data_IF_095302974767
#
_entry.id   IF_095302974767
#
_cell.length_a   1.000
_cell.length_b   1.000
_cell.length_c   1.000
_cell.angle_alpha   90.00
_cell.angle_beta   90.00
_cell.angle_gamma   90.00
#
_symmetry.space_group_name_H-M   'P 1'
#
loop_
_entity.id
_entity.type
_entity.pdbx_description
1 polymer ?
#
# COMPACT_ATOMS: atom_id res chain seq x y z
N UNK A 1 -16.38 -4.13 -10.91
CA UNK A 1 -15.77 -3.76 -9.78
C UNK A 1 -15.42 -1.89 -9.91
N UNK A 2 -15.51 -1.53 -9.33
CA UNK A 2 -14.76 0.42 -9.67
C UNK A 2 -13.86 0.34 -8.93
N UNK A 3 -13.09 1.41 -9.69
CA UNK A 3 -11.55 2.41 -8.47
C UNK A 3 -12.29 2.65 -6.90
N UNK A 4 -11.28 2.90 -7.01
CA UNK A 4 -11.20 3.36 -5.02
C UNK A 4 -11.09 4.33 -5.09
N UNK A 5 -10.85 5.73 -4.43
CA UNK A 5 -10.34 6.82 -4.35
C UNK A 5 -10.73 7.60 -2.74
N UNK A 6 -9.99 7.42 -1.66
CA UNK A 6 -10.02 7.45 -0.75
C UNK A 6 -8.92 8.82 -0.27
N UNK A 7 -10.04 10.07 -0.04
CA UNK A 7 -8.87 11.09 -0.19
C UNK A 7 -8.53 11.86 0.99
N UNK A 8 -7.54 12.33 1.69
CA UNK A 8 -6.77 12.40 2.82
C UNK A 8 -8.00 13.24 3.47
N UNK A 9 -8.16 13.32 4.88
CA UNK A 9 -8.80 14.19 5.59
C UNK A 9 -8.27 15.78 5.81
N UNK A 10 -9.16 16.33 5.79
CA UNK A 10 -8.35 17.95 5.19
C UNK A 10 -7.30 18.56 6.41
N UNK A 11 -7.03 17.54 7.63
CA UNK A 11 -5.96 17.91 8.29
C UNK A 11 -4.54 17.32 8.02
N UNK A 12 -4.66 16.31 7.37
CA UNK A 12 -3.71 15.56 6.83
C UNK A 12 -3.72 14.64 7.29
N UNK A 13 -4.35 13.78 7.92
CA UNK A 13 -3.59 12.75 9.00
C UNK A 13 -4.32 11.25 8.33
N UNK A 14 -5.07 11.01 7.44
CA UNK A 14 -5.13 10.25 6.40
C UNK A 14 -4.62 10.34 4.85
N UNK A 15 -4.28 8.99 4.47
CA UNK A 15 -3.14 9.69 2.86
C UNK A 15 -4.54 9.19 2.76
N UNK A 16 -3.77 9.61 0.74
CA UNK A 16 -4.79 9.03 -0.26
C UNK A 16 -4.78 8.16 -0.40
N UNK A 17 -5.56 7.22 -1.03
CA UNK A 17 -5.69 5.85 -1.59
C UNK A 17 -6.33 6.01 -2.78
N UNK A 18 -5.89 5.59 -3.87
CA UNK A 18 -6.26 5.54 -5.35
C UNK A 18 -5.83 4.29 -5.66
N UNK A 19 -6.75 3.36 -5.78
CA UNK A 19 -6.63 2.02 -6.02
C UNK A 19 -7.50 2.48 -7.46
N UNK A 20 -6.76 1.79 -8.92
CA UNK A 20 -7.25 1.44 -9.71
C UNK A 20 -7.70 0.24 -10.19
N UNK A 21 -8.31 -0.28 -10.75
CA UNK A 21 -8.79 -1.87 -11.48
C UNK A 21 -7.94 -2.34 -12.20
N UNK A 22 -7.37 -1.14 -13.42
CA UNK A 22 -6.34 -1.68 -14.14
C UNK A 22 -5.20 -2.03 -13.35
N UNK A 23 -4.78 -2.00 -12.01
CA UNK A 23 -3.70 -2.32 -10.95
C UNK A 23 -2.74 -1.64 -10.84
N UNK A 24 -3.32 0.08 -11.20
CA UNK A 24 -2.19 0.80 -10.60
C UNK A 24 -2.53 1.07 -9.22
N UNK A 25 -2.15 1.06 -8.02
CA UNK A 25 -2.21 1.28 -6.64
C UNK A 25 -1.54 2.05 -6.19
N UNK A 26 -2.22 3.44 -5.73
CA UNK A 26 -1.65 4.27 -5.09
C UNK A 26 -1.70 5.09 -3.28
N UNK A 27 -0.99 4.88 -2.60
CA UNK A 27 -0.74 5.19 -0.84
C UNK A 27 -0.14 6.50 -0.66
N UNK A 28 -0.32 7.79 -0.87
CA UNK A 28 0.30 9.11 -0.43
C UNK A 28 -0.10 9.71 0.58
N UNK A 29 0.81 10.70 1.19
CA UNK A 29 0.73 11.63 2.19
C UNK A 29 1.33 10.66 3.75
N UNK A 30 0.47 10.99 4.64
CA UNK A 30 0.43 10.79 5.75
C UNK A 30 -0.47 10.18 6.52
N UNK A 31 -0.02 8.89 7.68
CA UNK A 31 -1.03 8.27 7.69
C UNK A 31 -0.59 8.48 9.52
N UNK A 32 -1.45 9.07 9.98
CA UNK A 32 -1.30 9.47 11.67
C UNK A 32 -2.52 9.48 12.53
N UNK A 33 -3.46 8.81 11.96
CA UNK A 33 -4.65 8.83 12.74
C UNK A 33 -5.12 8.11 13.11
N UNK A 34 -5.33 7.90 15.03
CA UNK A 34 -5.13 6.97 15.57
C UNK A 34 -5.98 5.48 15.29
N UNK A 35 -7.14 6.55 14.78
CA UNK A 35 -8.33 5.66 14.18
C UNK A 35 -8.41 5.15 12.98
N UNK A 36 -7.10 4.77 12.64
CA UNK A 36 -6.98 4.30 10.69
C UNK A 36 -7.34 3.47 10.19
N UNK A 37 -7.75 2.65 11.25
CA UNK A 37 -8.78 1.43 10.66
C UNK A 37 -9.70 1.11 10.01
N UNK A 38 -10.88 2.28 10.41
CA UNK A 38 -11.81 2.89 9.75
C UNK A 38 -11.79 3.17 8.28
N UNK A 39 -10.58 4.08 8.14
CA UNK A 39 -10.25 4.82 6.77
C UNK A 39 -9.52 3.60 5.96
N UNK A 40 -9.08 2.46 6.28
CA UNK A 40 -7.67 1.63 5.28
C UNK A 40 -9.02 0.76 5.27
N UNK A 41 -9.83 0.41 5.97
CA UNK A 41 -10.77 -1.08 5.63
C UNK A 41 -11.63 -1.05 4.68
N UNK A 42 -12.18 0.24 3.71
CA UNK A 42 -12.11 0.17 2.41
C UNK A 42 -10.89 -0.17 1.13
N UNK A 43 -10.30 -0.39 1.70
CA UNK A 43 -8.82 -0.39 0.99
C UNK A 43 -8.13 -2.04 0.82
N UNK A 44 -8.44 -2.44 2.34
CA UNK A 44 -8.04 -3.71 2.58
C UNK A 44 -9.61 -4.59 1.36
N UNK A 45 -10.20 -4.71 1.79
CA UNK A 45 -11.69 -4.94 1.04
C UNK A 45 -11.57 -5.03 -0.33
N UNK A 46 -11.03 -3.53 -0.86
CA UNK A 46 -10.75 -3.40 -1.95
C UNK A 46 -10.16 -4.69 -2.73
N UNK A 47 -8.76 -4.65 -2.30
CA UNK A 47 -7.72 -5.32 -2.69
C UNK A 47 -8.59 -7.00 -2.24
N UNK A 48 -9.21 -7.43 -1.55
CA UNK A 48 -9.64 -8.72 -1.18
C UNK A 48 -10.19 -9.17 -2.56
N UNK A 49 -11.42 -8.20 -2.78
CA UNK A 49 -12.40 -8.02 -3.99
C UNK A 49 -11.22 -8.20 -5.38
N UNK A 50 -10.18 -7.63 -5.55
CA UNK A 50 -9.77 -7.55 -7.00
C UNK A 50 -8.71 -8.76 -6.71
N UNK A 51 -8.56 -9.62 -5.70
CA UNK A 51 -8.23 -11.01 -5.70
C UNK A 51 -8.93 -12.21 -6.33
N UNK A 52 -10.36 -11.95 -6.31
CA UNK A 52 -10.80 -13.08 -7.18
C UNK A 52 -10.93 -12.95 -8.85
N UNK A 53 -10.74 -11.99 -9.43
CA UNK A 53 -10.33 -11.43 -10.44
C UNK A 53 -9.17 -10.45 -11.21
N UNK A 54 -7.58 -10.72 -10.79
CA UNK A 54 -6.98 -9.80 -10.83
C UNK A 54 -6.54 -9.49 -12.07
N UNK A 55 -6.19 -8.40 -12.43
CA UNK A 55 -5.32 -7.38 -13.14
C UNK A 55 -4.54 -8.66 -13.54
N UNK A 56 -3.24 -8.48 -14.90
CA UNK A 56 -1.87 -9.41 -15.12
C UNK A 56 -0.69 -8.56 -14.44
N UNK A 57 -1.19 -7.36 -13.97
CA UNK A 57 0.25 -6.69 -13.61
C UNK A 57 -0.32 -5.39 -12.74
N UNK A 58 0.07 -5.42 -11.48
CA UNK A 58 -0.60 -4.59 -10.26
C UNK A 58 1.09 -3.65 -9.57
N UNK A 59 1.08 -2.51 -9.59
CA UNK A 59 2.23 -1.84 -9.26
C UNK A 59 1.54 -1.41 -7.93
N UNK A 60 1.85 -1.13 -6.90
CA UNK A 60 1.50 -0.45 -5.68
C UNK A 60 3.00 0.64 -5.19
N UNK A 61 2.48 1.67 -4.90
CA UNK A 61 3.10 3.20 -5.09
C UNK A 61 3.43 3.58 -3.76
N UNK A 62 3.90 3.14 -3.09
CA UNK A 62 3.65 3.78 -1.27
C UNK A 62 4.46 4.94 -1.14
N UNK A 63 4.39 5.88 -0.72
CA UNK A 63 4.93 7.42 -1.27
C UNK A 63 3.65 7.76 0.18
N UNK A 64 4.34 7.91 1.41
CA UNK A 64 4.15 8.26 2.74
C UNK A 64 5.43 8.86 3.16
N UNK A 65 5.14 9.93 3.40
CA UNK A 65 6.07 10.91 4.51
C UNK A 65 5.86 10.68 5.87
N UNK A 66 5.09 9.66 7.12
CA UNK A 66 4.64 9.09 8.12
C UNK A 66 3.57 8.28 7.85
N UNK A 67 3.81 7.37 9.13
CA UNK A 67 2.78 6.54 9.28
C UNK A 67 2.81 5.86 10.48
N UNK A 68 2.12 5.95 11.76
CA UNK A 68 1.99 4.91 12.81
C UNK A 68 2.17 3.56 12.79
N UNK A 69 2.42 2.97 14.08
CA UNK A 69 2.24 1.84 14.57
C UNK A 69 0.73 0.68 13.85
N UNK A 70 -0.17 1.74 13.56
CA UNK A 70 -1.61 1.13 13.83
C UNK A 70 -2.10 0.99 11.83
N UNK A 71 -1.41 1.72 11.37
CA UNK A 71 -1.50 2.38 10.11
C UNK A 71 -0.07 1.22 8.95
N UNK A 72 0.85 0.86 9.58
CA UNK A 72 2.06 -0.43 9.51
C UNK A 72 1.21 -1.91 9.37
N UNK A 73 0.41 -1.81 10.19
CA UNK A 73 -0.21 -3.18 10.13
C UNK A 73 -1.42 -3.33 8.94
N UNK A 74 -2.04 -2.11 8.56
CA UNK A 74 -3.17 -1.94 7.72
C UNK A 74 -1.93 -2.47 6.29
N UNK A 75 -1.12 -1.55 5.84
CA UNK A 75 -0.08 -1.52 5.01
C UNK A 75 0.62 -3.14 5.04
N UNK A 76 0.66 -3.60 6.12
CA UNK A 76 1.41 -5.43 5.94
C UNK A 76 -0.02 -5.77 5.87
N UNK A 77 -1.20 -5.45 5.88
CA UNK A 77 -2.05 -6.74 5.55
C UNK A 77 -2.44 -6.69 3.99
N UNK A 78 -2.13 -4.85 3.44
CA UNK A 78 -2.68 -4.90 1.84
C UNK A 78 -1.59 -5.60 1.24
N UNK A 79 -0.08 -5.40 1.77
CA UNK A 79 1.18 -6.35 1.38
C UNK A 79 0.66 -7.52 1.36
N UNK A 80 0.28 -8.54 2.20
CA UNK A 80 0.50 -9.66 2.11
C UNK A 80 -1.00 -10.76 1.26
N UNK A 81 -2.18 -9.62 0.67
CA UNK A 81 -3.23 -9.76 0.09
C UNK A 81 -2.69 -9.96 -1.32
N UNK A 82 -1.44 -8.92 -1.57
CA UNK A 82 -0.76 -9.16 -2.87
C UNK A 82 0.23 -9.87 -3.37
N UNK A 83 0.85 -10.26 -1.82
CA UNK A 83 1.91 -11.28 -2.11
C UNK A 83 1.03 -12.74 -2.27
N UNK A 84 -0.28 -13.14 -1.84
CA UNK A 84 -0.97 -14.47 -2.21
C UNK A 84 -1.00 -14.15 -3.67
N UNK A 85 -1.25 -13.08 -4.59
CA UNK A 85 -1.75 -13.39 -5.43
C UNK A 85 -0.59 -13.14 -6.51
N UNK A 86 0.17 -12.62 -5.98
CA UNK A 86 1.92 -13.03 -6.92
C UNK A 86 2.31 -14.44 -6.83
N UNK A 87 2.51 -15.13 -5.94
CA UNK A 87 2.62 -16.10 -5.58
C UNK A 87 1.88 -17.23 -5.67
N UNK A 88 0.74 -17.60 -5.85
CA UNK A 88 -0.16 -17.96 -6.79
C UNK A 88 0.15 -17.83 -8.47
N UNK A 89 0.58 -16.62 -8.80
CA UNK A 89 0.98 -16.53 -10.40
C UNK A 89 -0.68 -15.86 -10.93
N UNK A 90 -1.32 -15.26 -9.97
CA UNK A 90 -2.88 -14.61 -10.62
C UNK A 90 -2.41 -13.27 -11.51
N UNK A 91 -1.55 -12.53 -10.61
CA UNK A 91 -1.08 -11.02 -11.04
C UNK A 91 0.72 -11.31 -10.88
N UNK A 92 1.72 -10.31 -11.43
CA UNK A 92 2.99 -9.91 -11.47
C UNK A 92 2.85 -8.67 -10.38
N UNK A 93 3.22 -8.65 -9.57
CA UNK A 93 3.05 -7.32 -8.26
C UNK A 93 4.16 -7.31 -7.77
N UNK A 94 4.82 -5.52 -8.26
CA UNK A 94 5.95 -5.14 -7.82
C UNK A 94 5.23 -3.43 -6.92
N UNK A 95 6.27 -4.07 -5.82
CA UNK A 95 6.00 -2.72 -5.14
C UNK A 95 7.09 -1.62 -4.97
N UNK A 96 6.82 -0.30 -5.21
CA UNK A 96 7.46 0.57 -5.58
C UNK A 96 7.63 1.97 -3.89
N UNK A 97 8.46 1.45 -3.50
CA UNK A 97 8.35 2.37 -2.10
C UNK A 97 9.60 3.51 -2.04
N UNK A 98 8.70 4.49 -2.13
CA UNK A 98 9.20 5.61 -1.92
C UNK A 98 9.88 6.15 -0.94
N UNK A 99 10.71 6.92 -0.53
CA UNK A 99 11.60 7.93 0.65
C UNK A 99 12.64 9.20 0.31
N UNK A 100 12.51 9.97 1.19
CA UNK A 100 13.14 11.10 0.83
C UNK A 100 14.73 10.82 0.91
N UNK A 101 15.70 10.99 0.75
CA UNK A 101 16.88 10.99 0.72
C UNK A 101 17.14 11.33 1.96
N UNK A 102 17.40 12.42 2.55
CA UNK A 102 17.50 12.21 4.15
C UNK A 102 16.50 11.51 5.20
N UNK A 103 15.99 10.79 4.96
CA UNK A 103 14.92 9.90 6.09
C UNK A 103 15.08 8.08 5.88
N UNK A 104 15.99 8.39 6.38
CA UNK A 104 16.52 6.95 6.87
C UNK A 104 15.45 6.24 7.54
N UNK A 105 14.00 6.74 8.46
CA UNK A 105 13.26 5.52 8.88
C UNK A 105 12.58 5.37 7.94
N UNK A 106 11.60 5.64 6.98
CA UNK A 106 11.10 5.46 5.58
C UNK A 106 12.03 4.39 5.12
N UNK A 107 12.70 4.34 4.62
CA UNK A 107 13.94 3.76 4.36
C UNK A 107 14.17 2.53 4.83
N UNK A 108 14.45 2.18 6.52
CA UNK A 108 14.33 1.51 6.80
C UNK A 108 12.84 0.79 7.24
N UNK A 109 12.03 1.28 7.52
CA UNK A 109 10.54 0.62 7.21
C UNK A 109 10.55 -0.32 5.57
N UNK A 110 10.57 0.49 4.39
CA UNK A 110 10.72 0.08 3.41
C UNK A 110 11.75 -1.44 3.01
N UNK A 111 12.30 -1.18 3.98
CA UNK A 111 13.67 -2.90 4.13
C UNK A 111 12.89 -3.81 4.93
N UNK A 112 12.11 -3.03 5.84
CA UNK A 112 11.11 -4.19 6.88
C UNK A 112 10.80 -4.54 6.06
N UNK A 113 9.52 -4.23 5.37
CA UNK A 113 8.77 -5.08 4.80
C UNK A 113 9.04 -6.26 3.71
N UNK A 114 10.28 -5.39 3.04
CA UNK A 114 11.00 -6.22 1.97
C UNK A 114 11.77 -7.18 2.13
N UNK A 115 12.12 -7.40 3.99
CA UNK A 115 12.42 -8.92 4.47
C UNK A 115 11.65 -9.68 4.43
N UNK A 116 10.49 -9.55 4.91
CA UNK A 116 9.39 -10.28 5.64
C UNK A 116 8.30 -10.80 4.42
N UNK A 117 8.02 -9.77 3.65
CA UNK A 117 7.19 -9.96 2.23
C UNK A 117 7.72 -10.57 0.86
N UNK A 118 7.35 -11.61 0.05
CA UNK A 118 7.83 -11.95 -1.22
C UNK A 118 7.15 -11.61 -1.72
N UNK A 119 7.75 -10.31 -2.44
CA UNK A 119 7.06 -9.49 -3.78
C UNK A 119 8.26 -8.43 -3.97
N UNK A 120 8.88 -8.35 -5.21
CA UNK A 120 9.68 -7.34 -5.49
C UNK A 120 9.60 -5.92 -5.48
N UNK A 121 10.44 -5.39 -4.26
CA UNK A 121 10.47 -4.26 -4.08
C UNK A 121 11.33 -2.98 -5.03
N UNK A 122 10.96 -1.93 -5.15
CA UNK A 122 11.98 -1.24 -5.57
C UNK A 122 12.16 0.28 -4.75
N UNK A 123 13.25 0.16 -4.36
CA UNK A 123 13.23 1.21 -2.96
C UNK A 123 13.66 2.80 -4.03
N UNK A 124 13.23 3.43 -3.56
CA UNK A 124 13.29 5.02 -4.39
C UNK A 124 13.12 6.19 -3.68
N UNK A 125 14.10 6.91 -3.86
CA UNK A 125 14.79 8.25 -3.15
C UNK A 125 14.50 9.39 -4.59
#
# INVERSE_FOLDING_TARGET
>A
MNDLLLKPDFQGKTPLIDFKVSGVLNIEGRSILENIIDHFQPAVDWINNLSTCPPPTITLNIKLEYFNTRSSKMILNILKSLEGMHLSKKSKVTVNWYYGDDDLDMLEAGNDYQSIIKLPFNMIS
#
